data_IF_391716628250
#
_entry.id   IF_391716628250
#
_cell.length_a   1.000
_cell.length_b   1.000
_cell.length_c   1.000
_cell.angle_alpha   90.00
_cell.angle_beta   90.00
_cell.angle_gamma   90.00
#
_symmetry.space_group_name_H-M   'P 1'
#
loop_
_entity.id
_entity.type
_entity.pdbx_description
1 polymer ?
#
# COMPACT_ATOMS: atom_id res chain seq x y z
N UNK A 1 49.24 30.42 29.83
CA UNK A 1 49.09 29.62 29.30
C UNK A 1 47.84 30.01 27.96
N UNK A 2 47.75 31.05 28.15
CA UNK A 2 46.63 31.95 26.77
C UNK A 2 47.47 32.35 25.67
N UNK A 3 48.92 32.34 25.80
CA UNK A 3 49.83 33.27 24.68
C UNK A 3 50.30 31.75 23.82
N UNK A 4 50.48 31.01 24.62
CA UNK A 4 51.03 29.40 23.83
C UNK A 4 49.67 28.98 23.05
N UNK A 5 48.54 29.17 22.87
CA UNK A 5 47.51 28.90 22.34
C UNK A 5 47.54 29.90 20.44
N UNK A 6 47.99 31.02 20.81
CA UNK A 6 47.87 32.07 19.84
C UNK A 6 48.79 31.56 18.96
N UNK A 7 49.81 31.57 19.07
CA UNK A 7 51.27 31.29 18.04
C UNK A 7 51.01 30.00 17.55
N UNK A 8 50.45 28.92 18.17
CA UNK A 8 50.09 27.28 17.25
C UNK A 8 49.21 27.74 16.22
N UNK A 9 48.14 28.62 16.34
CA UNK A 9 47.16 28.93 15.63
C UNK A 9 47.80 29.79 14.67
N UNK A 10 48.87 30.90 14.77
CA UNK A 10 49.18 31.45 13.47
C UNK A 10 50.07 30.50 13.00
N UNK A 11 50.82 29.55 13.49
CA UNK A 11 51.69 28.67 12.51
C UNK A 11 50.76 27.37 11.86
N UNK A 12 49.85 27.39 12.29
CA UNK A 12 48.90 26.53 11.77
C UNK A 12 48.36 26.88 10.41
N UNK A 13 47.72 28.46 10.65
CA UNK A 13 47.31 29.32 9.46
C UNK A 13 48.57 29.35 8.55
N UNK A 14 49.58 29.72 9.33
CA UNK A 14 50.94 29.97 7.70
C UNK A 14 50.94 28.72 7.24
N UNK A 15 51.36 27.03 7.91
CA UNK A 15 51.11 26.29 7.12
C UNK A 15 50.28 25.72 6.47
N UNK A 16 48.63 26.79 6.13
CA UNK A 16 47.70 25.83 5.65
C UNK A 16 47.86 27.08 4.58
N UNK A 17 48.48 28.40 4.56
CA UNK A 17 48.53 29.22 3.23
C UNK A 17 50.12 28.92 2.67
N UNK A 18 51.21 28.11 2.75
CA UNK A 18 52.06 27.74 2.26
C UNK A 18 52.27 26.20 1.36
N UNK A 19 51.25 25.80 2.28
CA UNK A 19 51.52 24.07 1.61
C UNK A 19 50.43 24.05 -0.23
N UNK A 20 51.26 24.00 -0.51
CA UNK A 20 50.49 23.90 -2.52
C UNK A 20 49.81 22.78 -2.43
N UNK A 21 47.99 22.85 -2.44
CA UNK A 21 46.97 22.75 -2.95
C UNK A 21 47.24 21.77 -3.67
N UNK A 22 48.22 20.52 -3.92
CA UNK A 22 47.65 19.19 -4.76
C UNK A 22 46.40 19.50 -5.39
N UNK A 23 46.06 20.09 -6.52
CA UNK A 23 45.47 20.05 -7.72
C UNK A 23 45.80 18.51 -8.24
N UNK A 24 45.34 17.72 -7.19
CA UNK A 24 44.80 16.10 -7.89
C UNK A 24 43.37 16.55 -8.58
N UNK A 25 43.63 16.94 -9.87
CA UNK A 25 42.70 16.74 -10.68
C UNK A 25 42.77 14.94 -11.38
N UNK A 26 42.15 14.39 -9.94
CA UNK A 26 42.19 12.99 -10.64
C UNK A 26 40.68 12.92 -11.49
N UNK A 27 41.56 13.02 -12.56
CA UNK A 27 40.83 12.64 -14.11
C UNK A 27 40.34 11.27 -13.70
N UNK A 28 38.80 11.24 -13.17
CA UNK A 28 37.91 10.74 -13.06
C UNK A 28 38.25 9.24 -13.78
N UNK A 29 38.80 8.24 -13.34
CA UNK A 29 39.48 7.18 -14.60
C UNK A 29 38.08 6.44 -15.04
N UNK A 30 38.12 6.58 -16.22
CA UNK A 30 36.42 6.04 -16.76
C UNK A 30 36.13 4.76 -16.22
N UNK A 31 37.69 3.77 -16.33
CA UNK A 31 37.39 2.47 -16.10
C UNK A 31 36.86 2.62 -14.36
N UNK A 32 36.78 3.44 -13.62
CA UNK A 32 37.03 3.25 -12.38
C UNK A 32 35.16 3.80 -12.32
N UNK A 33 34.85 4.64 -13.06
CA UNK A 33 33.27 4.80 -13.54
C UNK A 33 32.39 4.00 -14.01
N UNK A 34 32.91 2.99 -14.86
CA UNK A 34 32.40 1.63 -15.54
C UNK A 34 32.09 0.39 -14.61
N UNK A 35 33.36 0.43 -13.33
CA UNK A 35 33.52 -0.44 -13.00
C UNK A 35 32.41 -0.29 -10.98
N UNK A 36 31.91 1.11 -10.95
CA UNK A 36 31.36 1.96 -10.34
C UNK A 36 29.57 1.85 -10.52
N UNK A 37 29.35 1.96 -12.11
CA UNK A 37 28.50 1.84 -12.88
C UNK A 37 28.33 -0.20 -12.28
N UNK A 38 28.74 -0.59 -13.05
CA UNK A 38 28.77 -2.05 -12.92
C UNK A 38 28.25 -2.88 -11.58
N UNK A 39 28.87 -2.07 -9.98
CA UNK A 39 28.70 -2.78 -8.83
C UNK A 39 27.42 -1.98 -8.38
N UNK A 40 27.06 -0.88 -9.03
CA UNK A 40 25.60 -0.17 -8.87
C UNK A 40 24.79 -1.20 -9.15
N UNK A 41 24.63 -1.97 -10.75
CA UNK A 41 23.54 -2.58 -11.48
C UNK A 41 23.65 -4.12 -10.80
N UNK A 42 24.90 -4.41 -10.49
CA UNK A 42 24.83 -5.34 -9.31
C UNK A 42 23.98 -5.45 -8.01
N UNK A 43 24.53 -4.07 -7.27
CA UNK A 43 23.13 -4.20 -5.96
C UNK A 43 22.00 -3.82 -6.45
N UNK A 44 21.57 -2.91 -7.35
CA UNK A 44 20.07 -3.02 -7.56
C UNK A 44 19.73 -5.18 -8.28
N UNK A 45 20.30 -5.37 -8.70
CA UNK A 45 19.95 -7.09 -8.83
C UNK A 45 19.77 -7.73 -7.91
N UNK A 46 20.43 -7.30 -6.54
CA UNK A 46 20.54 -7.94 -5.40
C UNK A 46 19.27 -7.48 -4.73
N UNK A 47 18.58 -6.09 -5.12
CA UNK A 47 17.30 -5.30 -4.35
C UNK A 47 16.34 -6.20 -5.62
N UNK A 48 16.44 -6.43 -6.48
CA UNK A 48 15.70 -7.22 -7.18
C UNK A 48 15.15 -8.49 -6.58
N UNK A 49 15.92 -9.40 -6.39
CA UNK A 49 16.04 -10.58 -5.65
C UNK A 49 15.55 -10.64 -4.09
N UNK A 50 15.67 -9.46 -3.15
CA UNK A 50 15.09 -9.12 -2.10
C UNK A 50 13.48 -8.54 -2.12
N UNK A 51 13.42 -8.61 -3.00
CA UNK A 51 11.68 -7.56 -3.49
C UNK A 51 11.20 -9.63 -3.70
N UNK A 52 11.90 -10.01 -4.43
CA UNK A 52 11.20 -11.19 -4.88
C UNK A 52 10.96 -12.56 -3.56
N UNK A 53 12.25 -12.70 -2.79
CA UNK A 53 11.91 -13.06 -1.30
C UNK A 53 11.21 -12.62 -0.78
N UNK A 54 10.93 -10.98 -0.23
CA UNK A 54 9.63 -10.89 0.24
C UNK A 54 8.07 -10.78 -0.35
N UNK A 55 7.88 -11.26 -1.99
CA UNK A 55 7.17 -11.91 -2.39
C UNK A 55 6.82 -13.36 -1.79
N UNK A 56 7.70 -13.97 -1.46
CA UNK A 56 7.58 -15.53 -1.48
C UNK A 56 7.52 -15.93 -0.28
N UNK A 57 7.64 -14.76 1.06
CA UNK A 57 7.49 -14.91 2.24
C UNK A 57 6.21 -14.39 2.50
N UNK A 58 5.32 -13.28 1.78
CA UNK A 58 4.04 -13.07 1.57
C UNK A 58 3.56 -14.04 1.78
N UNK A 59 3.86 -14.94 0.33
CA UNK A 59 2.83 -16.08 0.08
C UNK A 59 3.31 -17.58 0.60
N UNK A 60 3.39 -17.50 2.03
CA UNK A 60 3.98 -18.26 2.91
C UNK A 60 2.99 -17.95 3.77
N UNK A 61 2.41 -16.66 4.56
CA UNK A 61 1.22 -16.27 5.40
C UNK A 61 0.18 -17.26 5.05
N UNK A 62 -0.05 -16.96 4.24
CA UNK A 62 -1.82 -18.28 4.43
C UNK A 62 -1.29 -19.82 4.50
N UNK A 63 -0.11 -20.52 3.97
CA UNK A 63 -0.01 -21.61 4.85
C UNK A 63 -0.02 -22.10 6.21
N UNK A 64 1.26 -20.66 6.68
CA UNK A 64 1.55 -20.86 7.86
C UNK A 64 0.10 -20.54 9.01
N UNK A 65 -1.02 -19.70 8.71
CA UNK A 65 -2.23 -20.15 8.48
C UNK A 65 -3.01 -21.35 8.89
N UNK A 66 -2.78 -22.25 7.84
CA UNK A 66 -2.92 -23.21 7.69
C UNK A 66 -2.85 -24.10 8.20
N UNK A 67 -1.51 -24.18 8.81
CA UNK A 67 -0.47 -24.91 9.44
C UNK A 67 -1.22 -24.59 11.50
N UNK A 68 -1.39 -23.26 11.37
CA UNK A 68 -1.96 -22.93 12.55
C UNK A 68 -3.67 -23.76 13.06
N UNK A 69 -4.24 -23.26 11.76
CA UNK A 69 -5.85 -23.87 11.59
C UNK A 69 -5.53 -25.30 12.13
N UNK A 70 -4.50 -26.49 11.19
CA UNK A 70 -4.50 -27.72 11.35
C UNK A 70 -3.83 -28.02 13.30
N UNK A 71 -3.23 -27.36 13.82
CA UNK A 71 -2.51 -27.68 14.83
C UNK A 71 -3.67 -27.50 16.11
N UNK A 72 -4.24 -26.00 16.07
CA UNK A 72 -5.62 -26.10 16.61
C UNK A 72 -6.82 -26.43 16.12
N UNK A 73 -6.65 -27.22 15.74
CA UNK A 73 -7.95 -28.28 15.35
C UNK A 73 -7.71 -28.89 16.12
N UNK A 74 -8.76 -29.12 17.15
CA UNK A 74 -9.08 -30.34 18.43
C UNK A 74 -9.09 -31.64 17.64
N UNK A 75 -8.49 -32.62 17.66
CA UNK A 75 -8.41 -33.86 17.53
C UNK A 75 -9.99 -34.59 17.10
N UNK A 76 -10.48 -35.07 16.39
CA UNK A 76 -11.53 -35.32 16.06
C UNK A 76 -11.59 -36.47 17.32
N UNK A 77 -12.96 -35.59 18.06
CA UNK A 77 -13.71 -36.64 19.28
C UNK A 77 -14.10 -38.05 18.32
N UNK A 78 -13.08 -39.35 18.75
CA UNK A 78 -13.50 -40.30 18.47
C UNK A 78 -14.87 -40.72 18.61
N UNK A 79 -15.99 -41.36 18.16
CA UNK A 79 -17.35 -41.81 18.56
C UNK A 79 -17.16 -42.23 19.51
N UNK A 80 -17.67 -42.58 20.97
CA UNK A 80 -17.20 -42.72 22.29
C UNK A 80 -17.94 -44.01 22.02
N UNK A 81 -17.57 -44.90 22.29
CA UNK A 81 -17.59 -46.56 21.98
C UNK A 81 -18.61 -47.08 23.54
N UNK A 82 -18.04 -46.50 24.54
CA UNK A 82 -18.39 -46.84 25.50
C UNK A 82 -19.69 -47.46 25.70
N UNK A 83 -21.22 -46.64 25.21
CA UNK A 83 -22.30 -46.80 25.63
C UNK A 83 -22.12 -48.47 25.05
N UNK A 84 -21.64 -48.47 23.41
CA UNK A 84 -21.78 -50.39 22.97
C UNK A 84 -21.14 -50.97 23.64
N UNK A 85 -19.70 -50.80 24.09
CA UNK A 85 -19.59 -51.75 25.24
C UNK A 85 -20.32 -52.37 26.46
N UNK A 86 -21.12 -51.34 26.95
CA UNK A 86 -22.55 -51.57 27.92
C UNK A 86 -23.33 -52.26 27.40
N UNK A 87 -24.11 -52.04 25.98
CA UNK A 87 -24.87 -52.49 25.87
C UNK A 87 -24.57 -53.79 25.08
N UNK A 88 -23.14 -54.79 24.91
CA UNK A 88 -22.85 -55.55 24.93
C UNK A 88 -22.53 -56.80 25.94
N UNK A 89 -22.08 -56.05 27.11
CA UNK A 89 -22.38 -56.37 28.47
C UNK A 89 -23.54 -57.20 29.10
N UNK A 90 -24.42 -56.00 28.79
CA UNK A 90 -26.04 -56.41 29.48
C UNK A 90 -26.54 -57.65 28.45
N UNK A 91 -25.99 -57.40 27.48
CA UNK A 91 -26.64 -58.63 26.67
C UNK A 91 -26.17 -60.06 26.80
N UNK A 92 -24.90 -60.10 27.25
CA UNK A 92 -24.23 -61.36 27.61
C UNK A 92 -24.51 -61.50 28.99
N UNK A 93 -25.13 -60.54 29.74
CA UNK A 93 -25.49 -61.34 31.17
C UNK A 93 -27.38 -61.77 30.86
N UNK A 94 -27.57 -61.25 30.50
CA UNK A 94 -28.75 -61.57 29.54
C UNK A 94 -28.67 -63.01 29.24
N UNK A 95 -28.22 -63.37 28.03
CA UNK A 95 -27.89 -64.26 27.82
C UNK A 95 -27.50 -65.77 29.25
N UNK A 96 -26.56 -65.21 30.11
CA UNK A 96 -26.44 -66.16 30.76
C UNK A 96 -27.00 -66.02 31.68
N UNK A 97 -28.10 -65.74 31.90
CA UNK A 97 -29.48 -65.57 33.12
C UNK A 97 -30.48 -66.40 31.95
N UNK A 98 -30.85 -66.42 30.82
CA UNK A 98 -31.52 -67.55 29.98
C UNK A 98 -30.91 -68.91 30.38
N UNK A 99 -29.90 -69.47 30.19
CA UNK A 99 -28.98 -70.14 30.17
C UNK A 99 -29.21 -70.96 31.44
N UNK A 100 -29.21 -70.20 32.63
CA UNK A 100 -29.55 -70.97 33.83
C UNK A 100 -30.93 -71.16 34.38
N UNK A 101 -31.63 -70.39 33.41
CA UNK A 101 -33.28 -70.54 33.44
C UNK A 101 -33.44 -71.75 32.74
N UNK A 102 -33.00 -72.26 31.46
CA UNK A 102 -33.32 -73.33 30.39
C UNK A 102 -32.48 -74.61 31.44
N UNK A 103 -31.53 -74.75 31.93
CA UNK A 103 -30.85 -75.98 33.11
C UNK A 103 -32.20 -76.07 33.80
N UNK A 104 -32.20 -74.75 35.22
CA UNK A 104 -33.42 -75.24 35.91
C UNK A 104 -34.84 -76.21 35.13
N UNK A 105 -35.12 -75.66 34.50
CA UNK A 105 -36.26 -76.40 33.70
C UNK A 105 -36.09 -78.10 33.56
N UNK A 106 -34.81 -77.99 32.44
CA UNK A 106 -34.90 -79.36 32.77
C UNK A 106 -34.44 -80.07 33.33
N UNK A 107 -33.91 -79.67 34.59
CA UNK A 107 -33.96 -80.45 36.27
C UNK A 107 -35.64 -80.62 36.89
N UNK A 108 -36.15 -79.69 36.59
CA UNK A 108 -37.42 -80.16 37.27
C UNK A 108 -38.10 -80.56 36.39
N UNK A 109 -38.34 -81.17 35.06
CA UNK A 109 -38.81 -82.04 34.14
C UNK A 109 -38.69 -83.54 34.32
N UNK A 110 -37.39 -83.33 35.01
CA UNK A 110 -36.42 -84.82 35.16
C UNK A 110 -36.87 -85.11 36.58
N UNK A 111 -37.22 -84.54 37.19
CA UNK A 111 -37.75 -84.46 38.73
C UNK A 111 -39.16 -84.91 38.66
N UNK A 112 -39.94 -84.06 37.74
CA UNK A 112 -41.44 -84.61 37.51
C UNK A 112 -41.54 -86.36 36.96
N UNK A 113 -40.69 -86.64 35.70
CA UNK A 113 -40.69 -87.61 34.79
C UNK A 113 -40.34 -88.81 36.04
N UNK A 114 -39.39 -88.81 37.43
CA UNK A 114 -39.19 -90.02 38.13
C UNK A 114 -40.15 -90.12 38.90
N UNK A 115 -41.09 -88.76 39.46
CA UNK A 115 -42.39 -88.86 40.20
C UNK A 115 -43.20 -89.73 39.46
N UNK A 116 -43.24 -89.45 38.44
CA UNK A 116 -44.71 -90.06 37.12
C UNK A 116 -43.88 -91.25 37.55
N UNK A 117 -42.74 -91.78 37.30
CA UNK A 117 -42.37 -93.40 36.96
C UNK A 117 -42.67 -93.88 38.55
N UNK A 118 -42.72 -93.10 39.58
CA UNK A 118 -42.40 -94.06 41.07
C UNK A 118 -44.17 -94.00 40.96
N UNK A 119 -45.06 -93.23 40.25
CA UNK A 119 -46.68 -92.98 40.68
C UNK A 119 -46.93 -94.83 39.61
N UNK A 120 -46.67 -94.47 38.36
CA UNK A 120 -46.54 -96.24 37.80
C UNK A 120 -46.48 -97.22 38.20
N UNK A 121 -45.23 -97.13 39.02
CA UNK A 121 -45.07 -98.65 39.92
C UNK A 121 -45.86 -99.18 41.09
N UNK A 122 -46.93 -98.52 41.34
CA UNK A 122 -47.83 -98.55 42.72
C UNK A 122 -48.45 -99.84 42.06
N UNK A 123 -47.97 -101.00 43.61
CA UNK A 123 -48.14 -102.33 43.41
C UNK A 123 -50.34 -102.23 42.74
N UNK A 124 -50.40 -103.35 42.36
CA UNK A 124 -51.93 -103.56 41.83
C UNK A 124 -52.95 -104.12 42.91
N UNK A 125 -53.99 -103.04 42.70
CA UNK A 125 -54.98 -102.86 44.05
C UNK A 125 -55.46 -104.60 44.71
N UNK A 126 -55.32 -104.70 45.47
CA UNK A 126 -56.03 -106.13 45.87
C UNK A 126 -57.27 -105.97 46.45
N UNK A 127 -58.26 -106.78 45.95
CA UNK A 127 -59.94 -106.25 46.45
C UNK A 127 -60.33 -106.89 47.43
N UNK A 128 -59.60 -108.03 48.23
CA UNK A 128 -59.76 -108.64 49.37
C UNK A 128 -59.40 -108.35 50.86
N UNK A 129 -58.32 -106.74 50.46
CA UNK A 129 -58.21 -105.83 51.76
C UNK A 129 -59.54 -104.70 51.62
N UNK A 130 -60.53 -104.87 51.34
CA UNK A 130 -61.54 -103.79 51.76
C UNK A 130 -61.65 -103.13 52.95
N UNK A 131 -61.57 -101.97 53.25
CA UNK A 131 -61.35 -101.81 54.69
C UNK A 131 -63.04 -101.25 54.69
N UNK A 132 -62.76 -101.55 56.01
CA UNK A 132 -64.68 -101.58 56.84
C UNK A 132 -65.45 -100.04 56.34
N UNK A 133 -66.60 -99.91 56.65
CA UNK A 133 -66.99 -98.73 55.77
C UNK A 133 -66.65 -97.21 56.41
N UNK A 134 -65.95 -97.29 57.85
CA UNK A 134 -65.69 -96.15 58.13
C UNK A 134 -64.43 -95.60 57.56
N UNK A 135 -63.28 -96.50 56.81
CA UNK A 135 -62.62 -95.62 56.28
C UNK A 135 -63.18 -95.08 54.75
N UNK A 136 -64.18 -95.55 54.24
CA UNK A 136 -64.32 -95.20 53.04
C UNK A 136 -65.30 -93.74 53.33
N UNK A 137 -65.88 -93.65 54.88
CA UNK A 137 -66.41 -92.29 55.18
C UNK A 137 -65.20 -91.15 55.15
N UNK A 138 -63.70 -92.05 55.94
CA UNK A 138 -62.09 -91.02 55.60
C UNK A 138 -62.19 -90.73 55.05
N UNK A 139 -62.36 -91.48 53.47
CA UNK A 139 -61.86 -91.27 52.60
C UNK A 139 -62.81 -90.08 51.73
N UNK A 140 -64.03 -89.99 52.24
CA UNK A 140 -64.84 -88.92 51.63
C UNK A 140 -64.35 -87.41 52.02
N UNK A 141 -64.52 -87.91 53.40
CA UNK A 141 -64.13 -86.07 53.69
C UNK A 141 -62.51 -86.05 53.75
N UNK A 142 -61.38 -86.54 53.34
CA UNK A 142 -60.56 -86.10 52.62
C UNK A 142 -60.08 -85.82 51.53
N UNK A 143 -61.73 -86.34 50.17
CA UNK A 143 -61.22 -85.78 49.29
C UNK A 143 -62.39 -84.89 49.19
N UNK A 144 -63.14 -84.26 50.27
CA UNK A 144 -64.03 -83.23 50.30
C UNK A 144 -62.71 -82.04 50.43
N UNK A 145 -62.69 -82.39 51.88
CA UNK A 145 -61.38 -81.40 52.03
C UNK A 145 -59.93 -81.13 51.13
N UNK A 146 -59.81 -81.92 50.06
CA UNK A 146 -59.32 -81.77 48.76
C UNK A 146 -59.67 -80.94 47.74
N UNK A 147 -60.66 -81.41 47.61
CA UNK A 147 -62.02 -80.19 46.48
C UNK A 147 -61.74 -78.80 46.94
N UNK A 148 -62.10 -78.83 48.43
CA UNK A 148 -61.91 -77.16 49.07
C UNK A 148 -60.87 -77.00 48.73
N UNK A 149 -59.57 -78.24 49.00
CA UNK A 149 -58.06 -76.93 48.79
C UNK A 149 -58.06 -76.71 47.70
N UNK A 150 -58.16 -77.54 46.57
CA UNK A 150 -58.27 -77.52 45.00
C UNK A 150 -58.74 -76.16 44.79
N UNK A 151 -60.41 -75.60 44.77
CA UNK A 151 -60.98 -74.36 45.01
C UNK A 151 -60.26 -73.01 45.75
N UNK A 152 -59.60 -73.20 46.70
CA UNK A 152 -58.83 -71.88 47.03
C UNK A 152 -57.42 -71.93 46.28
N UNK A 153 -57.17 -72.54 45.97
CA UNK A 153 -55.63 -72.83 45.20
C UNK A 153 -56.07 -71.92 43.78
N UNK A 154 -57.18 -72.61 42.96
CA UNK A 154 -57.58 -71.76 41.93
C UNK A 154 -58.17 -70.46 41.87
N UNK A 155 -58.83 -70.52 43.45
CA UNK A 155 -58.85 -68.92 43.97
C UNK A 155 -57.77 -68.26 43.75
N UNK A 156 -56.52 -68.34 44.82
CA UNK A 156 -55.51 -67.09 44.88
C UNK A 156 -54.91 -67.71 43.31
N UNK A 157 -54.44 -68.71 42.31
CA UNK A 157 -53.57 -68.51 40.68
C UNK A 157 -54.43 -67.54 40.48
N UNK A 158 -56.19 -67.26 40.44
CA UNK A 158 -56.76 -66.50 39.61
C UNK A 158 -56.59 -64.99 39.74
N UNK A 159 -56.03 -64.83 41.29
CA UNK A 159 -55.77 -63.71 42.02
C UNK A 159 -54.59 -62.87 41.75
N UNK A 160 -53.81 -64.28 41.55
CA UNK A 160 -52.28 -63.88 41.65
C UNK A 160 -51.91 -63.52 40.09
N UNK A 161 -52.67 -63.86 39.06
CA UNK A 161 -52.89 -63.82 37.70
C UNK A 161 -53.74 -62.71 37.28
N UNK A 162 -54.51 -62.23 37.71
CA UNK A 162 -54.88 -60.48 38.15
C UNK A 162 -54.01 -59.36 38.05
N UNK A 163 -53.51 -59.67 39.10
CA UNK A 163 -53.03 -59.09 39.57
C UNK A 163 -51.18 -58.67 38.89
N UNK A 164 -50.89 -60.00 38.71
CA UNK A 164 -49.52 -59.93 37.43
C UNK A 164 -49.62 -58.68 36.14
N UNK A 165 -51.11 -59.24 35.52
CA UNK A 165 -51.50 -58.77 34.23
C UNK A 165 -51.58 -57.02 34.72
N UNK A 166 -52.11 -56.90 35.74
CA UNK A 166 -52.48 -55.22 36.01
C UNK A 166 -50.86 -54.91 36.42
N UNK A 167 -49.94 -55.36 37.01
CA UNK A 167 -48.40 -54.46 37.22
C UNK A 167 -48.06 -54.82 35.62
N UNK A 168 -48.07 -55.67 34.78
CA UNK A 168 -47.59 -55.74 33.64
C UNK A 168 -48.18 -54.49 32.56
N UNK A 169 -49.81 -54.55 32.84
CA UNK A 169 -50.22 -53.00 31.87
C UNK A 169 -49.79 -51.90 32.89
N UNK A 170 -49.73 -52.06 33.98
CA UNK A 170 -48.85 -50.62 34.25
C UNK A 170 -47.66 -50.38 33.91
N UNK A 171 -46.67 -51.40 33.78
CA UNK A 171 -45.21 -51.34 33.50
C UNK A 171 -45.02 -50.84 32.06
N UNK A 172 -46.03 -51.35 31.31
CA UNK A 172 -46.10 -51.02 29.65
C UNK A 172 -46.79 -49.69 29.79
N UNK A 173 -47.61 -49.03 30.60
CA UNK A 173 -48.05 -47.32 30.51
C UNK A 173 -46.74 -46.84 30.78
N UNK A 174 -45.90 -47.06 32.00
CA UNK A 174 -45.46 -46.29 32.34
C UNK A 174 -43.51 -46.40 31.22
N UNK A 175 -43.89 -47.50 30.76
CA UNK A 175 -42.53 -47.72 29.56
C UNK A 175 -42.90 -46.64 28.36
N UNK A 176 -44.07 -46.31 28.11
CA UNK A 176 -44.72 -46.12 26.94
C UNK A 176 -44.50 -44.29 27.15
N UNK A 177 -45.01 -43.85 28.76
CA UNK A 177 -44.72 -42.87 28.90
C UNK A 177 -43.10 -42.13 29.32
N UNK A 178 -42.53 -43.02 29.68
CA UNK A 178 -40.94 -43.09 29.54
C UNK A 178 -40.42 -42.60 28.00
N UNK A 179 -40.97 -43.29 26.89
CA UNK A 179 -40.63 -43.70 25.41
C UNK A 179 -40.96 -41.95 25.22
N UNK A 180 -42.34 -41.67 25.44
CA UNK A 180 -42.88 -40.01 24.97
C UNK A 180 -42.48 -38.78 25.46
N UNK A 181 -41.83 -39.24 26.45
CA UNK A 181 -40.80 -38.03 27.69
C UNK A 181 -39.70 -38.18 26.85
N UNK A 182 -38.91 -39.39 26.52
CA UNK A 182 -37.61 -39.17 25.69
C UNK A 182 -37.83 -38.75 24.28
N UNK A 183 -38.85 -38.73 23.64
CA UNK A 183 -39.36 -38.23 22.60
C UNK A 183 -39.54 -36.88 21.99
N UNK A 184 -39.67 -36.34 23.30
CA UNK A 184 -39.97 -35.26 23.25
C UNK A 184 -38.85 -34.08 23.82
N UNK A 185 -38.11 -35.03 24.46
CA UNK A 185 -36.62 -34.23 24.98
C UNK A 185 -35.55 -34.48 23.83
N UNK A 186 -35.82 -35.29 23.10
CA UNK A 186 -34.74 -35.41 21.98
C UNK A 186 -35.28 -34.64 20.52
N UNK A 187 -37.00 -34.07 20.52
CA UNK A 187 -37.25 -33.59 19.43
C UNK A 187 -36.55 -31.65 20.19
N UNK A 188 -36.53 -31.69 21.42
CA UNK A 188 -36.60 -29.89 22.11
C UNK A 188 -34.73 -30.20 22.08
N UNK A 189 -34.05 -31.10 22.21
CA UNK A 189 -32.95 -31.16 22.04
C UNK A 189 -31.92 -30.59 20.79
N UNK A 190 -33.02 -31.25 19.24
CA UNK A 190 -32.39 -31.20 17.83
C UNK A 190 -33.00 -29.61 17.68
N UNK A 191 -34.04 -28.94 18.17
CA UNK A 191 -34.45 -28.11 18.30
C UNK A 191 -33.81 -26.99 18.53
N UNK A 192 -33.00 -26.63 19.68
CA UNK A 192 -31.93 -26.00 20.19
C UNK A 192 -30.79 -26.27 19.14
N UNK A 193 -30.40 -27.66 18.73
CA UNK A 193 -29.39 -27.52 17.99
C UNK A 193 -29.52 -26.70 16.77
N UNK A 194 -30.56 -26.86 16.01
CA UNK A 194 -31.23 -26.02 14.79
C UNK A 194 -31.04 -25.13 15.29
N UNK A 195 -31.36 -23.82 16.14
CA UNK A 195 -31.38 -22.70 16.19
C UNK A 195 -30.46 -22.26 16.78
N UNK A 196 -28.98 -23.14 17.64
CA UNK A 196 -27.81 -22.78 17.50
C UNK A 196 -27.11 -22.53 16.28
N UNK A 197 -27.30 -23.52 15.60
CA UNK A 197 -27.14 -23.72 14.02
C UNK A 197 -27.52 -22.13 12.93
N UNK A 198 -28.62 -21.64 12.85
CA UNK A 198 -28.84 -20.46 12.46
C UNK A 198 -28.21 -19.74 13.14
N UNK A 199 -27.91 -19.01 14.43
CA UNK A 199 -27.31 -18.03 15.08
C UNK A 199 -26.29 -18.21 14.23
N UNK A 200 -25.18 -19.40 14.58
CA UNK A 200 -23.95 -19.47 14.35
C UNK A 200 -23.67 -19.09 12.70
N UNK A 201 -24.46 -19.28 11.76
CA UNK A 201 -24.88 -18.98 10.18
C UNK A 201 -24.95 -17.59 9.85
N UNK A 202 -25.93 -17.16 10.81
CA UNK A 202 -25.55 -15.46 10.91
C UNK A 202 -24.71 -15.01 11.26
N UNK A 203 -23.97 -15.52 12.36
CA UNK A 203 -22.85 -14.52 12.66
C UNK A 203 -21.65 -14.44 11.89
N UNK A 204 -21.65 -15.66 10.87
CA UNK A 204 -20.63 -16.24 9.72
C UNK A 204 -20.82 -14.66 8.71
N UNK A 205 -21.97 -15.11 8.22
CA UNK A 205 -22.58 -14.09 7.10
C UNK A 205 -22.28 -13.16 7.64
N UNK A 206 -22.56 -12.26 8.90
CA UNK A 206 -22.46 -10.84 8.94
C UNK A 206 -20.92 -10.58 9.16
N UNK A 207 -20.28 -11.45 10.05
CA UNK A 207 -18.40 -11.21 9.61
C UNK A 207 -18.23 -11.72 8.07
N UNK A 208 -18.61 -12.00 7.38
CA UNK A 208 -18.31 -12.28 6.13
C UNK A 208 -18.25 -10.77 5.24
N UNK A 209 -19.52 -10.63 5.29
CA UNK A 209 -19.85 -9.41 5.09
C UNK A 209 -19.18 -8.31 5.24
N UNK A 210 -19.07 -7.95 6.82
CA UNK A 210 -18.47 -6.77 7.27
C UNK A 210 -16.27 -7.08 6.88
N UNK A 211 -16.01 -8.02 6.66
CA UNK A 211 -14.57 -8.62 5.99
C UNK A 211 -14.46 -7.70 4.66
N UNK A 212 -16.06 -8.30 3.65
CA UNK A 212 -15.88 -7.50 2.39
C UNK A 212 -15.92 -6.40 2.12
N UNK A 213 -16.35 -6.06 3.25
CA UNK A 213 -16.61 -4.35 3.16
C UNK A 213 -15.36 -3.48 3.44
N UNK A 214 -14.67 -4.05 4.43
CA UNK A 214 -13.42 -3.22 4.67
C UNK A 214 -12.38 -3.45 3.81
N UNK A 215 -12.16 -5.29 3.21
CA UNK A 215 -11.44 -4.94 2.05
C UNK A 215 -11.99 -4.18 1.18
N UNK A 216 -12.60 -4.01 0.58
CA UNK A 216 -13.50 -3.00 -0.64
C UNK A 216 -12.93 -1.55 -0.14
N UNK A 217 -13.17 -1.28 0.99
CA UNK A 217 -12.58 0.44 1.48
C UNK A 217 -11.37 0.30 1.54
N UNK A 218 -10.66 -0.89 1.99
CA UNK A 218 -8.86 -0.79 1.86
C UNK A 218 -8.33 -0.43 0.29
N UNK A 219 -9.21 -1.15 -1.09
CA UNK A 219 -8.59 -1.84 -1.88
C UNK A 219 -9.24 0.14 -2.62
N UNK A 220 -10.33 0.47 -2.09
CA UNK A 220 -10.87 2.01 -2.46
C UNK A 220 -9.80 3.26 -2.85
N UNK A 221 -9.11 2.97 -0.93
CA UNK A 221 -8.21 3.79 -0.48
C UNK A 221 -7.19 3.55 -1.11
N UNK A 222 -6.33 2.26 -1.62
CA UNK A 222 -5.43 2.23 -2.48
C UNK A 222 -5.45 2.68 -3.79
N UNK A 223 -6.41 2.84 -4.59
CA UNK A 223 -6.83 2.75 -6.12
C UNK A 223 -6.17 4.21 -6.22
N UNK A 224 -7.35 5.11 -4.70
CA UNK A 224 -7.25 6.90 -4.67
C UNK A 224 -5.39 7.46 -4.38
N UNK A 225 -4.92 6.65 -3.71
CA UNK A 225 -3.46 6.86 -2.94
C UNK A 225 -2.98 6.73 -4.20
N UNK A 226 -2.86 5.36 -5.93
CA UNK A 226 -2.09 5.62 -6.99
C UNK A 226 -2.33 6.19 -7.68
N UNK A 227 -3.55 6.46 -7.69
CA UNK A 227 -4.39 8.00 -8.77
C UNK A 227 -3.59 9.18 -7.85
N UNK A 228 -3.45 9.52 -6.96
CA UNK A 228 -3.02 10.53 -6.54
C UNK A 228 -0.81 10.79 -6.77
N UNK A 229 -0.57 9.94 -6.22
CA UNK A 229 0.76 9.43 -6.62
C UNK A 229 1.52 9.66 -8.13
N UNK A 230 0.28 9.06 -9.38
CA UNK A 230 0.50 9.28 -10.92
C UNK A 230 0.27 10.86 -10.93
N UNK A 231 -1.05 11.41 -10.46
CA UNK A 231 -0.79 13.04 -10.47
C UNK A 231 0.13 13.93 -10.20
N UNK A 232 0.97 13.41 -8.77
CA UNK A 232 2.11 13.96 -8.81
C UNK A 232 3.19 13.64 -9.15
N UNK A 233 3.53 12.61 -9.90
CA UNK A 233 5.01 11.94 -11.03
C UNK A 233 4.43 12.70 -12.23
N UNK A 234 3.21 12.90 -12.69
CA UNK A 234 2.72 14.02 -13.74
C UNK A 234 3.53 15.03 -13.78
N UNK A 235 2.92 15.91 -12.91
CA UNK A 235 3.64 17.24 -12.31
C UNK A 235 4.84 17.44 -12.37
N UNK A 236 5.86 16.53 -11.52
CA UNK A 236 6.87 16.56 -11.13
C UNK A 236 7.67 16.52 -12.40
N UNK A 237 7.19 15.68 -13.44
CA UNK A 237 7.41 15.42 -15.04
C UNK A 237 7.67 16.44 -15.69
N UNK A 238 6.51 17.58 -15.92
CA UNK A 238 5.91 18.35 -16.77
C UNK A 238 6.74 19.55 -15.78
N UNK A 239 6.78 19.76 -14.93
CA UNK A 239 8.29 20.73 -14.39
C UNK A 239 9.25 20.82 -14.61
N UNK A 240 9.94 19.19 -14.71
CA UNK A 240 11.11 19.47 -15.17
C UNK A 240 11.31 19.42 -16.48
N UNK A 241 10.35 18.87 -17.61
CA UNK A 241 10.35 18.98 -18.97
C UNK A 241 10.22 20.62 -19.22
N UNK A 242 9.33 21.67 -18.09
CA UNK A 242 9.80 23.08 -18.36
C UNK A 242 10.85 23.39 -18.11
N UNK A 243 11.29 23.08 -17.38
CA UNK A 243 12.67 23.69 -16.77
C UNK A 243 13.74 23.22 -17.98
N UNK A 244 14.04 22.39 -18.31
CA UNK A 244 14.77 22.08 -19.28
C UNK A 244 14.43 22.75 -20.60
N UNK A 245 13.07 23.23 -21.04
CA UNK A 245 12.63 23.76 -22.02
C UNK A 245 13.68 25.48 -21.81
N UNK A 246 13.17 26.02 -20.83
CA UNK A 246 13.80 27.31 -20.12
C UNK A 246 15.66 27.06 -20.26
N UNK A 247 16.06 26.18 -20.44
CA UNK A 247 17.41 26.45 -19.82
C UNK A 247 18.08 26.12 -21.60
N UNK A 248 17.12 25.24 -22.40
CA UNK A 248 17.75 25.64 -23.96
C UNK A 248 17.38 26.53 -24.61
N UNK A 249 16.16 27.29 -23.98
CA UNK A 249 16.16 29.09 -24.38
C UNK A 249 16.72 29.56 -24.32
N UNK A 250 17.62 29.43 -22.50
CA UNK A 250 18.35 30.37 -22.34
C UNK A 250 19.88 30.23 -23.26
N UNK A 251 20.16 29.33 -23.19
CA UNK A 251 21.44 28.50 -24.32
C UNK A 251 21.23 29.25 -25.76
N UNK A 252 20.08 28.92 -26.49
CA UNK A 252 19.72 29.75 -28.01
C UNK A 252 20.07 31.02 -27.75
N UNK A 253 18.96 31.71 -26.88
CA UNK A 253 19.59 33.45 -26.68
C UNK A 253 20.46 33.94 -26.71
N UNK A 254 21.56 33.10 -25.66
CA UNK A 254 23.34 33.25 -25.58
C UNK A 254 23.64 33.16 -26.71
N UNK A 255 23.26 32.00 -27.58
CA UNK A 255 24.31 31.23 -28.73
C UNK A 255 24.05 32.37 -30.25
N UNK A 256 22.45 33.12 -30.04
CA UNK A 256 22.24 33.96 -31.32
C UNK A 256 21.39 32.77 -32.03
N UNK A 257 20.86 31.67 -31.58
CA UNK A 257 20.42 30.90 -32.35
C UNK A 257 18.54 31.03 -32.39
N UNK A 258 17.99 30.93 -33.60
CA UNK A 258 16.70 31.04 -33.90
C UNK A 258 15.89 29.96 -32.52
N UNK A 259 14.71 30.42 -31.90
CA UNK A 259 14.18 29.86 -30.64
C UNK A 259 13.08 28.89 -31.20
N UNK A 260 12.71 28.67 -32.60
CA UNK A 260 11.58 28.03 -32.80
C UNK A 260 11.23 26.54 -32.50
N UNK A 261 12.25 26.21 -32.28
CA UNK A 261 12.19 24.78 -32.30
C UNK A 261 11.71 24.26 -30.64
N UNK A 262 12.61 25.83 -29.78
CA UNK A 262 11.96 25.65 -28.33
C UNK A 262 10.60 26.32 -27.76
N UNK A 263 10.44 27.49 -28.64
CA UNK A 263 9.22 27.90 -28.30
C UNK A 263 8.09 27.18 -28.82
N UNK A 264 8.53 25.99 -29.81
CA UNK A 264 7.37 24.99 -29.93
C UNK A 264 6.72 24.01 -29.24
N UNK A 265 7.30 23.77 -27.95
CA UNK A 265 7.06 23.17 -26.70
C UNK A 265 6.74 24.13 -25.54
N UNK A 266 6.12 25.75 -25.71
CA UNK A 266 5.62 26.27 -24.72
C UNK A 266 4.33 26.61 -24.87
N UNK A 267 3.32 25.92 -24.32
CA UNK A 267 1.70 26.75 -24.43
C UNK A 267 2.12 27.96 -24.33
N UNK A 268 1.93 28.42 -25.30
CA UNK A 268 1.25 30.70 -25.73
C UNK A 268 3.42 30.80 -25.04
N UNK A 269 3.72 31.28 -25.98
CA UNK A 269 5.16 31.87 -26.05
C UNK A 269 5.20 33.58 -25.73
N UNK A 270 5.84 34.28 -24.71
CA UNK A 270 5.76 35.40 -24.77
C UNK A 270 6.27 36.24 -26.22
N UNK A 271 5.62 37.05 -26.11
CA UNK A 271 5.82 37.67 -27.94
C UNK A 271 7.19 37.88 -28.04
N UNK A 272 7.65 39.07 -26.96
CA UNK A 272 9.74 39.36 -26.84
C UNK A 272 9.81 38.15 -27.28
N UNK A 273 9.67 36.89 -27.24
CA UNK A 273 10.89 35.80 -27.49
C UNK A 273 9.97 35.52 -29.12
N UNK A 274 8.89 34.99 -29.48
CA UNK A 274 8.31 34.40 -30.57
C UNK A 274 8.97 35.62 -31.74
N UNK A 275 9.42 36.88 -31.47
CA UNK A 275 9.88 37.82 -32.66
C UNK A 275 11.18 36.66 -33.07
N UNK A 276 11.48 35.83 -32.53
CA UNK A 276 13.11 35.33 -32.85
C UNK A 276 12.89 33.83 -33.06
N UNK A 277 11.30 33.40 -33.04
CA UNK A 277 11.42 32.33 -33.37
C UNK A 277 11.93 31.44 -34.60
N UNK A 278 11.76 32.45 -35.78
CA UNK A 278 12.83 32.40 -37.26
C UNK A 278 13.78 33.42 -37.49
N UNK A 279 14.02 34.13 -36.85
CA UNK A 279 15.05 35.26 -36.90
C UNK A 279 16.35 35.10 -35.95
N UNK A 280 17.21 34.93 -35.62
CA UNK A 280 18.65 35.13 -34.57
C UNK A 280 18.15 36.51 -33.76
N UNK A 281 18.76 35.90 -32.61
CA UNK A 281 18.41 37.56 -31.88
C UNK A 281 19.71 37.63 -31.62
N UNK A 282 19.68 39.52 -31.52
CA UNK A 282 21.42 39.68 -31.73
C UNK A 282 21.98 39.52 -30.59
N UNK A 283 23.12 38.85 -30.03
CA UNK A 283 23.79 38.62 -29.26
C UNK A 283 24.61 39.90 -28.46
N UNK A 284 24.89 39.96 -27.06
CA UNK A 284 25.25 40.81 -26.42
C UNK A 284 27.10 40.97 -27.10
N UNK A 285 27.71 39.81 -27.63
CA UNK A 285 28.72 40.13 -28.89
C UNK A 285 28.40 40.86 -29.77
N UNK A 286 27.66 40.60 -30.54
CA UNK A 286 27.21 41.56 -31.49
C UNK A 286 26.71 42.60 -31.68
N UNK A 287 26.39 42.88 -30.20
CA UNK A 287 25.74 44.24 -29.69
C UNK A 287 27.22 45.17 -29.56
N UNK A 288 28.13 44.46 -28.84
CA UNK A 288 29.10 45.36 -28.45
C UNK A 288 30.45 45.32 -30.28
N UNK A 289 30.09 44.60 -30.83
CA UNK A 289 30.89 44.80 -32.51
C UNK A 289 30.33 45.65 -32.82
N UNK A 290 28.88 45.89 -32.88
CA UNK A 290 28.26 46.73 -33.73
C UNK A 290 28.30 48.29 -33.06
N UNK A 291 28.49 48.22 -31.94
CA UNK A 291 28.36 49.51 -31.18
C UNK A 291 29.77 50.75 -31.40
N UNK A 292 30.65 49.74 -32.42
CA UNK A 292 31.33 51.07 -32.59
C UNK A 292 31.14 51.96 -33.73
N UNK A 293 30.73 50.94 -34.31
CA UNK A 293 29.82 51.48 -36.39
C UNK A 293 28.57 52.96 -35.74
N UNK A 294 27.87 51.97 -35.05
CA UNK A 294 26.79 53.12 -34.30
C UNK A 294 27.52 54.21 -33.69
N UNK A 295 28.45 54.41 -32.69
CA UNK A 295 28.95 55.08 -32.55
C UNK A 295 29.60 56.76 -33.28
N UNK A 296 30.19 55.86 -34.39
CA UNK A 296 31.05 56.71 -35.09
C UNK A 296 29.94 57.51 -35.92
N UNK A 297 28.97 56.67 -36.42
CA UNK A 297 27.73 57.36 -36.94
C UNK A 297 26.83 58.60 -36.24
N UNK A 298 27.09 57.66 -34.59
CA UNK A 298 26.57 58.90 -33.99
C UNK A 298 27.43 60.55 -33.62
N UNK A 299 28.80 60.25 -34.00
CA UNK A 299 29.41 61.16 -33.56
C UNK A 299 29.07 62.28 -35.06
N UNK A 300 29.44 61.76 -35.93
CA UNK A 300 29.75 62.32 -37.20
C UNK A 300 27.71 63.14 -37.45
N UNK A 301 26.87 62.68 -37.06
CA UNK A 301 25.63 63.22 -37.06
C UNK A 301 25.57 64.15 -36.15
N UNK A 302 26.41 64.35 -34.71
CA UNK A 302 26.45 65.37 -33.84
C UNK A 302 27.19 66.64 -34.27
N UNK A 303 28.27 66.14 -35.22
CA UNK A 303 29.13 67.56 -35.70
C UNK A 303 28.40 67.92 -36.55
N UNK A 304 27.84 67.46 -37.48
CA UNK A 304 27.01 67.62 -39.06
C UNK A 304 25.70 68.87 -38.42
N UNK A 305 25.47 68.01 -37.26
CA UNK A 305 24.28 69.01 -37.11
C UNK A 305 25.34 70.99 -36.06
N UNK A 306 25.93 70.68 -35.22
CA UNK A 306 26.96 72.20 -35.17
C UNK A 306 27.52 72.48 -35.85
N UNK A 307 27.13 72.30 -37.32
CA UNK A 307 27.30 73.26 -38.26
C UNK A 307 26.96 73.77 -39.11
N UNK A 308 25.38 74.59 -38.60
CA UNK A 308 24.44 75.13 -39.54
C UNK A 308 24.46 75.62 -40.33
N UNK A 309 25.64 76.96 -40.17
CA UNK A 309 26.16 77.79 -41.80
C UNK A 309 27.06 77.66 -42.60
N UNK A 310 26.93 77.25 -43.42
CA UNK A 310 27.19 77.49 -45.00
C UNK A 310 28.80 77.25 -45.51
N UNK A 311 29.77 77.81 -44.35
CA UNK A 311 31.20 78.17 -44.65
C UNK A 311 31.91 76.87 -45.52
N UNK A 312 31.81 76.59 -46.48
CA UNK A 312 32.86 75.47 -47.06
C UNK A 312 34.30 75.53 -46.09
N UNK A 313 34.75 74.45 -45.76
CA UNK A 313 35.78 74.22 -44.64
C UNK A 313 37.16 74.55 -45.21
N UNK A 314 38.06 75.10 -44.73
CA UNK A 314 38.81 75.58 -45.01
C UNK A 314 39.79 74.62 -44.41
N UNK A 315 40.68 74.05 -45.43
CA UNK A 315 41.66 72.88 -45.35
C UNK A 315 42.75 73.14 -44.53
N UNK A 316 42.93 74.32 -43.48
CA UNK A 316 43.73 75.23 -42.93
C UNK A 316 42.96 74.92 -41.32
N UNK A 317 41.99 75.12 -41.14
CA UNK A 317 41.09 74.82 -40.04
C UNK A 317 41.31 73.57 -39.50
N UNK A 318 41.58 72.46 -39.98
CA UNK A 318 41.45 70.83 -39.72
C UNK A 318 42.65 70.45 -38.92
N UNK A 319 43.47 71.22 -39.74
CA UNK A 319 45.15 71.33 -38.93
C UNK A 319 45.43 71.95 -37.75
N UNK A 320 44.52 72.73 -37.88
CA UNK A 320 44.66 73.46 -36.04
C UNK A 320 43.61 72.88 -34.86
N UNK A 321 42.35 72.38 -35.37
CA UNK A 321 42.03 71.04 -34.44
C UNK A 321 41.97 70.38 -34.07
N UNK A 322 43.25 69.70 -35.08
CA UNK A 322 44.00 68.29 -33.98
C UNK A 322 45.50 68.67 -32.98
N UNK A 323 46.05 70.01 -32.75
CA UNK A 323 46.72 70.29 -31.73
C UNK A 323 46.02 70.80 -30.64
N UNK A 324 44.55 70.93 -30.77
CA UNK A 324 43.83 71.54 -29.47
C UNK A 324 43.18 70.71 -28.85
N UNK A 325 43.50 68.97 -29.19
CA UNK A 325 42.63 68.04 -28.93
C UNK A 325 43.16 67.60 -27.80
N UNK A 326 44.07 67.94 -27.20
CA UNK A 326 45.09 66.92 -25.82
C UNK A 326 44.59 67.96 -24.52
N UNK A 327 43.67 69.01 -24.05
CA UNK A 327 44.13 70.04 -23.06
C UNK A 327 42.22 69.85 -22.46
N UNK A 328 42.07 68.61 -21.49
CA UNK A 328 40.78 68.62 -20.35
C UNK A 328 40.67 69.65 -19.26
N UNK A 329 40.74 70.58 -19.03
CA UNK A 329 41.20 71.53 -18.15
C UNK A 329 39.35 71.53 -17.24
N UNK A 330 39.11 70.88 -16.32
CA UNK A 330 38.00 71.10 -15.19
C UNK A 330 37.97 71.86 -15.04
N UNK A 331 36.88 73.01 -14.77
CA UNK A 331 36.42 74.04 -13.62
C UNK A 331 35.02 73.65 -13.51
N UNK A 332 34.50 72.99 -12.93
CA UNK A 332 32.77 72.93 -12.24
C UNK A 332 32.08 72.26 -12.85
N UNK A 333 30.81 72.59 -13.05
CA UNK A 333 29.60 71.69 -13.54
C UNK A 333 29.41 71.79 -15.25
N UNK A 334 30.03 73.01 -16.05
CA UNK A 334 29.89 73.05 -17.46
C UNK A 334 30.97 72.74 -17.98
N UNK A 335 30.62 71.93 -18.92
CA UNK A 335 32.10 71.32 -19.77
C UNK A 335 32.00 72.12 -20.90
N UNK A 336 32.84 73.42 -21.79
CA UNK A 336 32.53 74.11 -21.85
C UNK A 336 32.90 73.88 -23.91
N UNK A 337 34.19 73.04 -23.74
CA UNK A 337 34.52 72.26 -24.90
C UNK A 337 35.18 70.90 -24.65
N UNK A 338 34.42 69.84 -25.45
CA UNK A 338 34.58 68.65 -25.75
C UNK A 338 32.96 68.12 -26.19
N UNK A 339 32.90 67.37 -26.91
CA UNK A 339 31.07 66.73 -27.46
C UNK A 339 30.60 66.13 -26.13
N UNK A 340 30.01 66.78 -25.36
CA UNK A 340 29.22 66.27 -24.57
C UNK A 340 28.40 64.91 -25.19
N UNK A 341 28.03 64.46 -26.47
CA UNK A 341 27.61 63.27 -27.24
C UNK A 341 29.10 61.90 -27.19
N UNK A 342 30.05 63.02 -27.14
CA UNK A 342 31.28 61.64 -27.13
C UNK A 342 31.58 61.39 -25.89
N UNK A 343 31.51 62.68 -24.38
CA UNK A 343 31.30 61.94 -23.12
C UNK A 343 30.01 60.96 -22.61
N UNK A 344 28.77 61.03 -23.07
CA UNK A 344 27.92 60.43 -23.10
C UNK A 344 28.38 58.67 -23.74
N UNK A 345 28.42 58.64 -25.14
CA UNK A 345 29.29 57.54 -26.19
C UNK A 345 30.13 56.58 -25.42
N UNK A 346 30.92 57.12 -24.94
CA UNK A 346 32.17 56.46 -23.62
C UNK A 346 31.75 56.11 -22.76
N UNK A 347 30.28 56.47 -21.74
CA UNK A 347 29.88 55.95 -20.81
C UNK A 347 29.08 54.85 -21.43
N UNK A 348 28.66 54.58 -22.27
CA UNK A 348 27.31 53.82 -23.15
C UNK A 348 28.71 52.60 -23.35
N UNK A 349 29.69 53.02 -23.77
CA UNK A 349 30.55 52.15 -24.23
C UNK A 349 31.32 50.94 -22.95
N UNK A 350 31.38 51.60 -21.89
CA UNK A 350 32.19 51.42 -20.45
C UNK A 350 31.23 50.68 -19.40
N UNK A 351 29.46 51.16 -19.90
CA UNK A 351 28.60 50.41 -19.15
C UNK A 351 28.21 48.88 -20.13
N UNK A 352 28.57 48.84 -21.38
CA UNK A 352 28.09 48.15 -22.20
C UNK A 352 29.32 46.52 -22.23
N UNK A 353 30.74 47.41 -22.07
CA UNK A 353 31.87 46.42 -21.83
C UNK A 353 32.09 45.77 -20.64
N UNK A 354 30.87 46.03 -19.27
CA UNK A 354 30.82 45.57 -18.02
C UNK A 354 29.72 44.38 -18.23
N UNK A 355 29.04 44.80 -19.74
CA UNK A 355 27.67 44.13 -19.61
C UNK A 355 26.52 44.23 -19.05
N UNK A 356 26.18 45.62 -18.68
CA UNK A 356 25.44 46.45 -18.19
C UNK A 356 24.95 47.10 -19.37
N UNK A 357 24.00 46.24 -20.34
CA UNK A 357 23.33 46.68 -21.62
C UNK A 357 22.02 47.79 -21.48
N UNK A 358 21.47 47.73 -20.02
CA UNK A 358 20.68 48.50 -19.48
C UNK A 358 21.40 50.26 -18.91
N UNK A 359 22.40 50.41 -18.46
CA UNK A 359 22.81 51.20 -18.18
C UNK A 359 23.74 52.37 -19.79
N UNK A 360 24.13 51.13 -20.46
CA UNK A 360 24.32 51.63 -21.73
C UNK A 360 23.46 52.45 -22.90
N UNK A 361 21.93 51.71 -22.37
CA UNK A 361 20.84 52.11 -23.29
C UNK A 361 20.27 53.68 -22.63
N UNK A 362 20.25 53.93 -21.12
CA UNK A 362 20.30 55.12 -20.60
C UNK A 362 20.98 56.21 -20.73
N UNK A 363 22.48 56.11 -21.07
CA UNK A 363 23.62 56.58 -21.63
C UNK A 363 23.51 57.00 -22.82
N UNK A 364 22.52 56.21 -23.65
CA UNK A 364 22.03 57.24 -24.99
C UNK A 364 21.29 57.84 -25.47
N UNK A 365 19.92 57.40 -24.68
CA UNK A 365 18.97 58.18 -24.05
C UNK A 365 19.35 59.35 -23.85
N UNK A 366 20.24 60.02 -23.36
CA UNK A 366 21.04 61.04 -22.94
C UNK A 366 21.91 61.92 -24.02
N UNK A 367 22.15 61.34 -25.31
CA UNK A 367 22.63 61.93 -26.14
C UNK A 367 21.71 62.98 -26.81
N UNK A 368 22.47 64.29 -27.67
CA UNK A 368 21.81 65.01 -28.20
C UNK A 368 20.57 64.22 -29.45
N UNK A 369 19.59 64.97 -30.27
CA UNK A 369 18.77 64.44 -30.66
C UNK A 369 19.27 64.02 -32.28
N UNK A 370 20.03 64.08 -32.59
CA UNK A 370 20.76 63.89 -34.41
C UNK A 370 21.65 62.41 -34.43
N UNK A 371 22.28 62.79 -33.14
CA UNK A 371 23.30 61.33 -32.86
C UNK A 371 22.35 60.32 -32.10
N UNK A 372 20.98 60.91 -31.31
CA UNK A 372 20.30 59.81 -30.71
C UNK A 372 19.85 58.55 -31.68
N UNK A 373 19.05 59.42 -32.55
CA UNK A 373 18.61 59.01 -34.50
C UNK A 373 19.86 57.98 -35.32
N UNK A 374 20.68 58.55 -34.98
CA UNK A 374 21.75 57.33 -35.64
C UNK A 374 21.85 56.36 -34.82
N UNK A 375 22.14 56.42 -33.35
CA UNK A 375 22.06 55.05 -32.64
C UNK A 375 20.42 54.25 -32.54
N UNK A 376 19.85 54.64 -32.86
CA UNK A 376 18.53 53.84 -32.75
C UNK A 376 18.40 52.59 -33.48
N UNK A 377 19.03 52.18 -34.40
CA UNK A 377 18.75 50.71 -34.72
C UNK A 377 19.55 49.79 -33.80
N UNK A 378 20.87 50.33 -33.46
CA UNK A 378 21.54 50.05 -32.33
C UNK A 378 20.87 49.81 -30.94
N UNK A 379 19.91 50.54 -30.47
CA UNK A 379 19.20 50.49 -29.75
C UNK A 379 18.02 49.78 -29.49
N UNK A 380 17.21 49.66 -30.37
CA UNK A 380 16.30 48.83 -30.54
C UNK A 380 16.50 47.05 -30.93
N UNK A 381 17.73 46.90 -31.01
CA UNK A 381 18.55 45.37 -31.00
C UNK A 381 18.61 45.35 -29.44
N UNK A 382 19.16 45.74 -28.77
CA UNK A 382 19.48 46.26 -27.04
C UNK A 382 18.19 46.05 -26.48
N UNK A 383 17.44 47.04 -26.80
CA UNK A 383 16.09 46.59 -26.18
C UNK A 383 15.48 45.36 -26.41
N UNK A 384 15.61 44.70 -27.64
CA UNK A 384 14.89 43.45 -27.84
C UNK A 384 15.58 42.28 -26.87
N UNK A 385 16.70 42.64 -27.35
CA UNK A 385 17.27 41.42 -26.28
C UNK A 385 16.95 41.63 -24.99
N UNK A 386 17.23 43.01 -24.49
CA UNK A 386 16.40 42.77 -22.67
C UNK A 386 15.09 42.12 -22.71
N UNK A 387 14.74 43.15 -23.39
CA UNK A 387 12.85 42.03 -23.71
C UNK A 387 12.43 40.65 -23.43
N UNK A 388 13.71 40.18 -24.26
CA UNK A 388 13.67 38.56 -24.55
C UNK A 388 14.07 38.38 -23.54
N UNK A 389 14.98 38.66 -22.51
CA UNK A 389 15.64 38.15 -21.22
C UNK A 389 14.91 38.23 -20.34
N UNK A 390 13.94 39.50 -20.01
CA UNK A 390 12.56 39.45 -19.49
C UNK A 390 11.84 38.51 -19.23
N UNK A 391 11.05 38.43 -20.74
CA UNK A 391 10.13 36.96 -20.92
C UNK A 391 10.53 35.85 -20.59
N UNK A 392 12.17 35.41 -20.48
CA UNK A 392 12.71 34.32 -20.01
C UNK A 392 12.71 34.14 -18.66
N UNK A 393 12.73 35.20 -17.88
CA UNK A 393 12.81 35.01 -16.47
C UNK A 393 11.27 35.55 -15.87
N UNK A 394 10.28 35.75 -16.77
CA UNK A 394 9.01 35.49 -16.34
C UNK A 394 8.66 34.01 -16.39
N UNK A 395 8.54 33.88 -17.96
CA UNK A 395 8.28 32.29 -17.89
C UNK A 395 9.12 30.96 -16.51
N UNK A 396 10.41 31.40 -16.03
CA UNK A 396 11.07 31.00 -15.16
C UNK A 396 10.27 31.23 -13.47
N UNK A 397 9.59 32.11 -13.66
CA UNK A 397 9.12 32.23 -12.29
C UNK A 397 7.46 31.86 -11.88
N UNK A 398 6.93 31.85 -13.54
CA UNK A 398 5.20 31.20 -13.80
C UNK A 398 5.44 29.66 -13.31
#
# INVERSE_FOLDING_TARGET
MIVLGGVVLLLALWWLLKTPRSTNEAGVDPARVAQLEQRLGALEGVRGELGTLGGRLQALAPLEGRVQALENKPPPQMPDLRPLEGQVASLAERAAVAERGAAQATDRAAANERRLQALEAKPAFDPAAVAPRAAFDALGTRVEAQATRLQQLDADLTRRLQEAQRADEQREQAAQQALTQKLQEAARADEQRDQAAQQRLQTLEQTTQQKLGALDAALGQRVAALEQAQKQMQALESRTARLAAIDRLRGALGAGQPLGEALARIDQPPQALARFAQAAPPTEAALRLSFEDAAKAARAASDAAMQPDGSKPGVMDSALTRLGGLVTIRRGDQVVWGDAAEAEIERARRALEAGDVEMSLQHIDRLPPPARQAMQGWADQARALLAARAALRQLAAG
#
